data_IF_510480013799
#
_entry.id   IF_510480013799
#
_cell.length_a   1.000
_cell.length_b   1.000
_cell.length_c   1.000
_cell.angle_alpha   90.00
_cell.angle_beta   90.00
_cell.angle_gamma   90.00
#
_symmetry.space_group_name_H-M   'P 1'
#
loop_
_entity.id
_entity.type
_entity.pdbx_description
1 polymer ?
#
# COMPACT_ATOMS: atom_id res chain seq x y z
N UNK A 1 5.07 -1.66 8.27
CA UNK A 1 4.45 -2.03 7.27
C UNK A 1 4.39 -0.85 6.05
N UNK A 2 4.56 -1.13 5.04
CA UNK A 2 5.36 -0.25 3.45
C UNK A 2 4.03 -0.75 2.68
N UNK A 3 3.27 0.29 2.25
CA UNK A 3 2.22 0.02 1.41
C UNK A 3 2.66 1.04 -0.10
N UNK A 4 2.73 0.39 -1.02
CA UNK A 4 2.82 1.33 -2.46
C UNK A 4 2.84 0.66 -3.80
N UNK A 5 2.28 1.82 -4.58
CA UNK A 5 1.37 1.03 -5.96
C UNK A 5 2.53 1.00 -7.00
N UNK A 6 2.55 -0.32 -7.85
CA UNK A 6 3.28 -0.24 -9.35
C UNK A 6 3.50 0.88 -10.23
N UNK A 7 2.13 1.07 -10.19
CA UNK A 7 2.21 2.41 -11.28
C UNK A 7 2.26 4.03 -10.56
N UNK A 8 3.03 4.10 -9.18
CA UNK A 8 3.22 5.34 -8.91
C UNK A 8 4.36 5.84 -9.90
N UNK A 9 3.92 6.76 -10.67
CA UNK A 9 5.30 7.84 -11.10
C UNK A 9 6.34 8.14 -10.94
N UNK A 10 6.20 7.85 -9.43
CA UNK A 10 7.44 8.68 -8.76
C UNK A 10 8.81 7.43 -7.94
N UNK A 11 7.88 6.15 -7.91
CA UNK A 11 8.43 5.21 -8.15
C UNK A 11 9.07 3.65 -8.96
N UNK A 12 10.32 3.70 -9.46
CA UNK A 12 10.80 2.63 -10.08
C UNK A 12 10.68 1.37 -10.10
N UNK A 13 10.19 0.52 -10.54
CA UNK A 13 10.35 -0.72 -10.30
C UNK A 13 11.40 -1.61 -9.76
N UNK A 14 12.09 -0.91 -10.16
CA UNK A 14 13.92 -0.98 -9.91
C UNK A 14 13.65 -1.49 -8.18
N UNK A 15 13.49 0.24 -8.09
CA UNK A 15 13.33 0.73 -6.42
C UNK A 15 12.74 -0.46 -5.14
N UNK A 16 12.09 -1.61 -6.23
CA UNK A 16 11.05 -2.56 -4.94
C UNK A 16 12.22 -3.33 -4.57
N UNK A 17 12.48 -3.40 -3.18
CA UNK A 17 13.40 -4.29 -2.56
C UNK A 17 12.97 -5.77 -3.01
N UNK A 18 13.86 -6.64 -2.75
CA UNK A 18 13.84 -8.41 -3.09
C UNK A 18 13.56 -8.17 -1.84
N UNK A 19 12.42 -9.52 -0.69
CA UNK A 19 12.71 -10.03 0.23
C UNK A 19 13.39 -10.43 0.98
N UNK A 20 14.71 -10.64 0.60
CA UNK A 20 15.98 -10.73 1.38
C UNK A 20 16.26 -9.73 1.41
N UNK A 21 16.31 -8.42 0.98
CA UNK A 21 16.74 -6.95 1.31
C UNK A 21 15.94 -5.92 1.73
N UNK A 22 14.60 -6.83 2.79
CA UNK A 22 13.86 -6.37 3.84
C UNK A 22 14.36 -6.79 5.08
N UNK A 23 13.72 -6.17 5.89
CA UNK A 23 13.99 -6.46 7.46
C UNK A 23 13.13 -7.54 7.45
N UNK A 24 12.92 -8.37 8.32
CA UNK A 24 12.00 -9.81 8.72
C UNK A 24 10.75 -8.51 9.38
N UNK A 25 11.49 -7.65 10.30
CA UNK A 25 10.13 -6.71 11.04
C UNK A 25 9.37 -5.74 9.98
N UNK A 26 9.66 -6.04 9.21
CA UNK A 26 8.93 -4.50 7.82
C UNK A 26 8.15 -5.58 7.02
N UNK A 27 7.14 -5.10 7.10
CA UNK A 27 5.74 -6.24 5.82
C UNK A 27 6.09 -5.09 5.23
N UNK A 28 6.07 -5.26 3.16
CA UNK A 28 5.96 -4.92 2.30
C UNK A 28 4.76 -5.43 1.35
N UNK A 29 3.94 -4.46 1.17
CA UNK A 29 2.62 -4.79 0.25
C UNK A 29 2.70 -4.13 -0.56
N UNK A 30 2.62 -4.27 -2.38
CA UNK A 30 2.59 -3.30 -3.20
C UNK A 30 1.18 -3.98 -4.16
N UNK A 31 0.52 -2.97 -4.47
CA UNK A 31 -0.63 -3.27 -5.33
C UNK A 31 -0.51 -2.73 -7.07
N UNK A 32 -0.65 -3.38 -8.34
CA UNK A 32 -0.55 -3.69 -9.63
C UNK A 32 -0.99 -1.56 -9.71
N UNK A 33 -2.41 -1.19 -8.81
CA UNK A 33 -2.59 -0.19 -9.61
C UNK A 33 -3.59 0.74 -8.63
N UNK A 34 -3.32 1.88 -8.40
CA UNK A 34 -4.02 2.67 -7.32
C UNK A 34 -3.16 4.01 -7.05
N UNK A 35 -1.92 3.86 -7.86
CA UNK A 35 -0.82 5.16 -7.84
C UNK A 35 -0.69 6.18 -6.30
N UNK A 36 -0.65 7.25 -6.75
CA UNK A 36 -0.12 8.32 -5.96
C UNK A 36 -1.69 9.02 -5.08
N UNK A 37 -2.74 8.41 -5.78
CA UNK A 37 -3.92 9.04 -5.68
C UNK A 37 -4.82 8.64 -4.66
N UNK A 38 -4.43 7.73 -3.80
CA UNK A 38 -5.35 7.60 -2.10
C UNK A 38 -6.10 6.34 -2.11
N UNK A 39 -4.77 4.83 -3.10
CA UNK A 39 -5.46 3.70 -2.61
C UNK A 39 -6.79 3.49 -2.38
N UNK A 40 -7.83 3.79 -3.82
CA UNK A 40 -9.04 3.43 -3.68
C UNK A 40 -9.59 2.26 -4.14
N UNK A 41 -10.38 1.44 -3.38
CA UNK A 41 -10.82 -0.18 -3.57
C UNK A 41 -12.04 0.00 -4.19
N UNK A 42 -12.49 0.95 -4.55
CA UNK A 42 -13.73 1.39 -5.46
C UNK A 42 -14.47 2.34 -4.61
N UNK A 43 -15.99 1.87 -4.71
CA UNK A 43 -17.35 2.52 -4.61
C UNK A 43 -17.24 3.82 -5.85
N UNK A 44 -18.67 4.79 -5.74
CA UNK A 44 -19.04 5.59 -6.47
C UNK A 44 -18.17 6.91 -6.44
N UNK A 45 -18.33 7.61 -7.72
CA UNK A 45 -17.47 8.80 -7.41
C UNK A 45 -17.80 9.81 -6.53
N UNK A 46 -18.89 9.79 -6.04
CA UNK A 46 -19.40 10.04 -4.71
C UNK A 46 -19.29 10.02 -3.39
N UNK A 47 -18.83 8.70 -3.26
CA UNK A 47 -18.78 8.04 -2.03
C UNK A 47 -17.45 6.78 -2.60
N UNK A 48 -16.15 7.11 -2.69
CA UNK A 48 -14.90 6.39 -2.83
C UNK A 48 -14.69 5.92 -1.63
N UNK A 49 -14.21 4.19 -1.63
CA UNK A 49 -13.91 3.18 -0.62
C UNK A 49 -12.26 3.89 -0.64
N UNK A 50 -12.01 4.27 0.66
CA UNK A 50 -10.70 4.15 0.67
C UNK A 50 -10.27 2.86 1.41
N UNK A 51 -8.80 1.87 0.90
CA UNK A 51 -8.07 1.51 1.48
C UNK A 51 -7.68 1.68 2.34
N UNK A 52 -6.38 2.72 2.16
CA UNK A 52 -5.66 3.10 3.38
C UNK A 52 -6.13 2.69 4.77
N UNK A 53 -7.33 3.56 5.34
CA UNK A 53 -7.73 4.36 6.79
C UNK A 53 -7.71 2.34 7.40
N UNK A 54 -8.55 1.95 6.41
CA UNK A 54 -9.10 0.40 6.97
C UNK A 54 -7.86 -0.55 7.03
N UNK A 55 -6.79 -0.35 6.39
CA UNK A 55 -5.31 -1.16 6.36
C UNK A 55 -4.42 -0.75 7.70
N UNK A 56 -4.51 0.39 7.89
CA UNK A 56 -3.43 0.96 8.67
C UNK A 56 -4.18 1.03 10.19
N UNK A 57 -5.58 0.74 10.32
CA UNK A 57 -6.26 0.26 11.33
C UNK A 57 -6.17 -1.07 12.11
N UNK A 58 -6.53 -2.13 10.83
CA UNK A 58 -5.90 -3.58 11.18
C UNK A 58 -4.49 -3.83 11.55
N UNK A 59 -3.87 -3.38 10.73
CA UNK A 59 -2.74 -3.21 11.23
C UNK A 59 -1.90 -2.95 12.75
N UNK A 60 -2.43 -1.67 13.07
CA UNK A 60 -2.26 -1.16 14.43
C UNK A 60 -2.83 -1.97 15.06
N UNK A 61 -4.17 -2.87 15.21
CA UNK A 61 -4.88 -3.57 15.82
C UNK A 61 -3.83 -5.07 16.37
N UNK A 62 -3.33 -5.17 15.47
CA UNK A 62 -2.36 -6.58 15.40
C UNK A 62 -0.67 -6.51 16.61
N UNK A 63 -0.68 -5.08 17.02
CA UNK A 63 0.02 -4.59 17.79
C UNK A 63 0.01 -4.34 19.67
N UNK A 64 -1.31 -4.22 19.27
CA UNK A 64 -2.12 -3.16 20.58
C UNK A 64 -2.84 -4.28 21.45
#
# INVERSE_FOLDING_TARGET
LIINSRDDPFMLPEMIPDANNLSNSVQLEISDSGGHVGFISGGTPCKPKFYLPKRIFNFLSDYA
#
